data_IF_716568058479
#
_entry.id   IF_716568058479
#
_cell.length_a   1.000
_cell.length_b   1.000
_cell.length_c   1.000
_cell.angle_alpha   90.00
_cell.angle_beta   90.00
_cell.angle_gamma   90.00
#
_symmetry.space_group_name_H-M   'P 1'
#
loop_
_entity.id
_entity.type
_entity.pdbx_description
1 polymer ?
#
# COMPACT_ATOMS: atom_id res chain seq x y z
N UNK A 1 42.04 19.27 -29.07
CA UNK A 1 41.98 20.99 -28.09
C UNK A 1 41.32 21.01 -26.72
N UNK A 2 41.92 21.10 -25.98
CA UNK A 2 41.16 21.50 -24.55
C UNK A 2 40.68 22.43 -24.58
N UNK A 3 39.50 22.65 -24.05
CA UNK A 3 39.02 23.83 -23.75
C UNK A 3 38.31 24.25 -22.19
N UNK A 4 39.07 24.61 -21.52
CA UNK A 4 39.21 24.67 -20.23
C UNK A 4 38.45 26.14 -20.00
N UNK A 5 37.82 26.10 -18.68
CA UNK A 5 36.82 26.70 -18.19
C UNK A 5 35.37 27.57 -18.68
N UNK A 6 34.17 27.10 -17.65
CA UNK A 6 34.07 28.16 -16.59
C UNK A 6 33.03 27.48 -15.43
N UNK A 7 33.45 27.16 -14.35
CA UNK A 7 32.74 26.60 -13.15
C UNK A 7 30.94 27.24 -12.98
N UNK A 8 31.00 28.20 -13.51
CA UNK A 8 29.27 28.54 -13.42
C UNK A 8 28.33 28.42 -14.03
N UNK A 9 28.25 27.35 -14.75
CA UNK A 9 27.31 27.21 -15.56
C UNK A 9 26.76 25.94 -14.85
N UNK A 10 27.00 25.44 -13.80
CA UNK A 10 26.55 24.21 -13.24
C UNK A 10 25.57 24.98 -11.89
N UNK A 11 25.24 26.21 -11.35
CA UNK A 11 24.63 26.53 -10.44
C UNK A 11 23.46 26.84 -10.75
N UNK A 12 23.21 26.85 -12.25
CA UNK A 12 21.90 27.73 -12.45
C UNK A 12 20.72 26.38 -13.54
N UNK A 13 21.69 25.45 -13.48
CA UNK A 13 20.91 23.93 -14.43
C UNK A 13 20.63 22.63 -13.21
N UNK A 14 20.86 23.27 -11.78
CA UNK A 14 20.45 22.61 -10.59
C UNK A 14 19.12 22.46 -9.94
N UNK A 15 18.16 23.33 -10.85
CA UNK A 15 16.75 23.29 -10.24
C UNK A 15 15.60 23.43 -11.48
N UNK A 16 16.25 22.23 -12.22
CA UNK A 16 14.86 21.46 -13.45
C UNK A 16 15.26 20.61 -13.36
N UNK A 17 15.48 19.87 -12.26
CA UNK A 17 14.93 18.21 -12.07
C UNK A 17 13.79 18.34 -11.07
N UNK A 18 13.12 18.81 -11.96
CA UNK A 18 11.39 18.53 -11.00
C UNK A 18 11.22 17.01 -11.08
N UNK A 19 11.36 16.71 -10.00
CA UNK A 19 10.80 15.18 -10.36
C UNK A 19 9.41 15.16 -10.33
N UNK A 20 9.17 14.49 -11.30
CA UNK A 20 7.66 14.26 -12.09
C UNK A 20 7.46 12.96 -11.20
N UNK A 21 7.24 13.02 -9.95
CA UNK A 21 6.71 11.98 -9.38
C UNK A 21 5.19 11.44 -10.31
N UNK A 22 5.38 10.49 -11.20
CA UNK A 22 4.18 10.31 -12.17
C UNK A 22 2.93 9.67 -10.63
N UNK A 23 2.28 10.50 -10.32
CA UNK A 23 1.33 10.35 -9.57
C UNK A 23 0.59 9.55 -10.67
N UNK A 24 0.17 8.08 -10.47
CA UNK A 24 -0.64 7.81 -11.42
C UNK A 24 -2.09 8.10 -11.21
N UNK A 25 -2.79 8.73 -12.57
CA UNK A 25 -3.92 9.53 -12.50
C UNK A 25 -4.93 8.25 -11.84
N UNK A 26 -5.52 8.52 -10.88
CA UNK A 26 -5.98 7.56 -10.78
C UNK A 26 -6.58 7.03 -9.01
N UNK A 27 -7.09 6.02 -8.74
CA UNK A 27 -7.42 5.46 -6.85
C UNK A 27 -6.13 5.46 -6.24
N UNK A 28 -6.24 6.20 -4.87
CA UNK A 28 -5.17 6.21 -4.31
C UNK A 28 -4.78 4.50 -3.68
N UNK A 29 -4.04 4.51 -2.95
CA UNK A 29 -3.82 3.26 -2.02
C UNK A 29 -5.00 2.80 -1.17
N UNK A 30 -5.36 1.93 -0.58
CA UNK A 30 -6.33 1.93 0.57
C UNK A 30 -5.91 2.36 1.41
N UNK A 31 -6.41 2.96 2.44
CA UNK A 31 -6.09 2.87 3.53
C UNK A 31 -7.21 3.14 4.80
N UNK A 32 -7.03 2.40 6.07
CA UNK A 32 -7.77 2.37 6.99
C UNK A 32 -9.11 3.65 7.30
N UNK A 33 -10.08 3.26 7.48
CA UNK A 33 -10.82 4.54 7.47
C UNK A 33 -10.99 5.15 8.89
N UNK A 34 -11.13 6.70 8.88
CA UNK A 34 -10.46 7.21 10.08
C UNK A 34 -11.61 6.62 11.49
N UNK A 35 -11.27 6.03 12.44
CA UNK A 35 -11.54 5.30 13.82
C UNK A 35 -12.09 4.07 13.29
N UNK A 36 -11.92 3.60 12.33
CA UNK A 36 -12.09 2.30 12.23
C UNK A 36 -10.61 1.19 12.46
N UNK A 37 -11.10 0.44 13.33
CA UNK A 37 -10.41 -0.68 14.24
C UNK A 37 -11.08 -2.73 13.81
N UNK A 38 -9.22 -2.92 13.15
CA UNK A 38 -9.84 -4.49 13.06
C UNK A 38 -10.26 -4.83 14.48
N UNK A 39 -11.24 -5.36 14.23
CA UNK A 39 -12.25 -6.49 14.94
C UNK A 39 -11.79 -7.78 15.79
N UNK A 40 -10.59 -7.82 15.43
CA UNK A 40 -9.88 -8.93 15.89
C UNK A 40 -8.51 -8.79 15.97
N UNK A 41 -7.15 -9.78 16.63
CA UNK A 41 -6.11 -9.10 16.94
C UNK A 41 -5.29 -10.38 15.86
N UNK A 42 -5.78 -11.37 15.13
CA UNK A 42 -4.85 -12.34 14.58
C UNK A 42 -5.02 -13.08 13.94
N UNK A 43 -4.67 -14.05 12.95
CA UNK A 43 -5.03 -15.04 11.47
C UNK A 43 -5.84 -14.30 10.85
N UNK A 44 -5.26 -13.03 10.48
CA UNK A 44 -6.66 -12.66 9.35
C UNK A 44 -7.92 -12.84 9.64
N UNK A 45 -8.30 -13.12 10.82
CA UNK A 45 -9.76 -13.15 10.78
C UNK A 45 -10.50 -12.05 11.03
N UNK A 46 -10.38 -10.93 11.65
CA UNK A 46 -10.61 -9.92 11.71
C UNK A 46 -10.82 -9.21 10.28
N UNK A 47 -12.06 -8.12 10.51
CA UNK A 47 -12.08 -7.26 9.56
C UNK A 47 -12.03 -5.77 9.78
N UNK A 48 -11.33 -5.02 8.63
CA UNK A 48 -11.44 -3.40 8.84
C UNK A 48 -12.08 -2.96 7.60
N UNK A 49 -12.62 -1.74 7.40
CA UNK A 49 -13.28 -0.77 6.85
C UNK A 49 -11.84 -0.34 6.25
N UNK A 50 -11.73 0.26 5.23
CA UNK A 50 -10.66 1.16 4.00
C UNK A 50 -11.30 1.77 2.80
N UNK A 51 -10.81 2.86 3.15
CA UNK A 51 -10.80 3.73 1.97
C UNK A 51 -10.37 4.36 1.12
N UNK A 52 -10.27 4.75 0.14
CA UNK A 52 -9.57 5.29 -1.10
C UNK A 52 -9.95 6.50 -1.68
N UNK A 53 -8.95 7.28 -2.02
CA UNK A 53 -10.00 8.42 -2.65
C UNK A 53 -9.22 8.77 -3.78
N UNK A 54 -10.12 9.59 -5.03
CA UNK A 54 -9.56 9.33 -6.62
C UNK A 54 -8.79 10.45 -6.86
N UNK A 55 -7.48 10.69 -6.97
CA UNK A 55 -6.95 11.64 -6.96
C UNK A 55 -6.39 12.27 -8.67
N UNK A 56 -7.54 12.14 -9.31
CA UNK A 56 -7.63 12.50 -11.02
C UNK A 56 -9.04 13.75 -10.87
N UNK A 57 -8.33 14.78 -12.15
CA UNK A 57 -9.06 16.01 -12.46
C UNK A 57 -10.34 15.28 -13.15
N UNK A 58 -10.73 13.88 -13.91
CA UNK A 58 -11.61 13.31 -13.99
C UNK A 58 -12.20 12.30 -13.29
N UNK A 59 -12.70 12.22 -12.31
CA UNK A 59 -12.74 11.12 -11.48
C UNK A 59 -13.88 10.24 -11.80
N UNK A 60 -14.99 10.65 -12.90
CA UNK A 60 -15.82 9.72 -13.17
C UNK A 60 -15.49 8.55 -14.08
N UNK A 61 -14.21 8.74 -14.82
CA UNK A 61 -14.06 7.88 -15.70
C UNK A 61 -12.74 7.55 -15.68
N UNK A 62 -11.90 8.24 -14.33
CA UNK A 62 -10.78 7.66 -14.42
C UNK A 62 -10.33 6.49 -12.87
N UNK A 63 -11.86 6.59 -12.43
CA UNK A 63 -11.71 5.95 -10.79
C UNK A 63 -12.88 5.27 -11.11
N UNK A 64 -13.44 4.37 -11.70
CA UNK A 64 -14.54 3.25 -11.79
C UNK A 64 -13.76 2.20 -10.58
N UNK A 65 -15.09 1.71 -9.81
CA UNK A 65 -15.47 0.98 -8.96
C UNK A 65 -15.36 1.56 -7.37
N UNK A 66 -15.55 1.05 -6.58
CA UNK A 66 -15.82 1.04 -5.28
C UNK A 66 -14.85 2.27 -4.39
N UNK A 67 -15.17 2.62 -3.67
CA UNK A 67 -14.75 3.71 -3.02
C UNK A 67 -14.60 3.65 -1.23
N UNK A 68 -15.03 2.46 -1.19
CA UNK A 68 -14.78 1.66 0.50
C UNK A 68 -14.99 0.18 0.04
N UNK A 69 -13.52 -0.06 0.84
CA UNK A 69 -14.08 -1.96 1.07
C UNK A 69 -14.01 -2.30 2.57
N UNK A 70 -14.51 -3.71 3.07
CA UNK A 70 -14.16 -4.78 3.65
C UNK A 70 -13.17 -5.48 3.97
N UNK A 71 -11.49 -4.85 4.06
CA UNK A 71 -10.56 -5.75 3.90
C UNK A 71 -10.44 -6.52 5.58
N UNK A 72 -9.43 -7.73 5.00
CA UNK A 72 -8.66 -8.16 6.45
C UNK A 72 -8.29 -7.78 6.88
N UNK A 73 -7.52 -8.13 8.10
CA UNK A 73 -6.83 -7.42 9.00
C UNK A 73 -5.92 -8.24 10.08
N UNK A 74 -4.82 -7.87 10.70
CA UNK A 74 -4.13 -8.89 11.44
C UNK A 74 -3.87 -10.04 11.33
N UNK A 75 -2.58 -9.97 10.06
CA UNK A 75 -2.07 -11.45 9.56
C UNK A 75 -1.84 -11.62 10.16
N UNK A 76 -0.68 -11.57 11.15
CA UNK A 76 0.04 -12.07 12.00
C UNK A 76 -0.79 -13.41 12.45
N UNK A 77 0.07 -14.45 12.75
CA UNK A 77 -0.69 -15.82 13.14
C UNK A 77 -0.98 -15.98 14.60
N UNK A 78 -2.52 -16.36 15.03
CA UNK A 78 -3.02 -16.65 16.22
C UNK A 78 -2.20 -18.01 16.79
N UNK A 79 -2.01 -17.58 18.09
CA UNK A 79 -1.50 -18.75 19.19
C UNK A 79 -2.26 -19.58 19.90
N UNK A 80 -2.02 -20.79 20.04
CA UNK A 80 -2.70 -21.50 20.53
C UNK A 80 -3.49 -20.91 21.77
N UNK A 81 -5.20 -21.34 22.18
CA UNK A 81 -6.28 -22.04 21.62
C UNK A 81 -6.55 -21.84 20.37
N UNK A 82 -6.40 -20.72 19.53
CA UNK A 82 -6.93 -20.50 18.40
C UNK A 82 -6.06 -21.58 17.17
N UNK A 83 -6.93 -21.10 15.95
CA UNK A 83 -6.03 -21.70 14.64
C UNK A 83 -5.34 -20.71 14.50
N UNK A 84 -4.15 -21.18 13.87
CA UNK A 84 -3.64 -20.43 13.28
C UNK A 84 -3.80 -18.51 12.30
N UNK A 85 -4.72 -19.41 11.31
CA UNK A 85 -5.28 -18.23 10.29
C UNK A 85 -6.76 -18.76 10.32
N UNK A 86 -7.19 -17.50 10.09
CA UNK A 86 -8.60 -18.37 9.46
C UNK A 86 -9.29 -18.48 8.40
N UNK A 87 -10.31 -19.12 7.95
CA UNK A 87 -10.79 -19.55 6.28
C UNK A 87 -10.64 -18.35 5.54
N UNK A 88 -10.14 -19.03 4.75
CA UNK A 88 -9.84 -17.84 3.46
C UNK A 88 -8.31 -17.55 3.23
N UNK A 89 -7.57 -17.76 4.63
CA UNK A 89 -5.95 -17.58 4.37
C UNK A 89 -5.32 -19.20 4.90
N UNK A 90 -3.83 -18.94 4.27
CA UNK A 90 -3.18 -19.96 4.45
C UNK A 90 -2.34 -19.48 5.40
N UNK A 91 -1.19 -20.27 5.97
CA UNK A 91 0.09 -19.91 6.70
C UNK A 91 0.98 -19.90 5.87
N UNK A 92 1.67 -18.88 5.53
CA UNK A 92 3.11 -18.13 4.77
C UNK A 92 3.96 -18.14 5.33
N UNK A 93 5.11 -18.21 5.20
CA UNK A 93 6.45 -17.75 5.41
C UNK A 93 6.76 -16.61 4.83
N UNK A 94 7.09 -15.21 5.70
CA UNK A 94 7.53 -14.01 5.26
C UNK A 94 9.20 -14.33 5.43
N UNK A 95 9.72 -14.17 4.51
CA UNK A 95 10.89 -14.64 4.57
C UNK A 95 11.94 -13.06 5.37
N UNK A 96 11.51 -11.88 4.85
CA UNK A 96 11.91 -10.61 4.78
C UNK A 96 11.89 -10.50 6.85
N UNK A 97 11.08 -10.47 6.98
CA UNK A 97 10.83 -10.58 8.65
C UNK A 97 10.89 -11.66 9.17
N UNK A 98 11.26 -12.85 8.67
CA UNK A 98 11.64 -14.06 9.44
C UNK A 98 10.41 -14.32 10.26
N UNK A 99 9.34 -14.57 9.76
CA UNK A 99 7.73 -14.64 10.66
C UNK A 99 7.01 -15.73 9.64
N UNK A 100 6.11 -16.20 10.72
CA UNK A 100 4.75 -16.99 10.36
C UNK A 100 3.62 -15.81 10.21
N UNK A 101 2.82 -15.82 8.69
CA UNK A 101 1.68 -14.82 8.38
C UNK A 101 1.05 -15.40 8.04
N UNK A 102 -0.28 -15.34 7.71
CA UNK A 102 -1.42 -15.50 7.59
C UNK A 102 -1.51 -14.96 6.32
N UNK A 103 -1.55 -15.82 4.78
CA UNK A 103 -1.90 -14.67 3.60
C UNK A 103 -3.27 -15.29 2.65
N UNK A 104 -3.92 -14.21 2.29
CA UNK A 104 -5.08 -15.03 1.27
C UNK A 104 -4.49 -15.83 0.35
N UNK A 105 -5.67 -16.65 -0.02
CA UNK A 105 -5.30 -17.86 -1.26
C UNK A 105 -5.76 -16.95 -2.36
N UNK A 106 -4.93 -16.88 -3.66
CA UNK A 106 -5.36 -16.64 -4.74
C UNK A 106 -6.05 -17.33 -5.57
N UNK A 107 -6.97 -17.82 -5.67
CA UNK A 107 -7.97 -18.43 -6.19
C UNK A 107 -8.14 -18.46 -7.84
#
# INVERSE_FOLDING_TARGET
MKFLLSLVVVSAFAVLFAVVDSQEAGWSAWTDKPGASCNDTCGACGRIEQIRTCEDPDPATNCQGESEQLARCNFDICLFPRHPCCEGTKKAIDLENKLFVCQETEE
#
